data_IF_826827184293
#
_entry.id   IF_826827184293
#
_cell.length_a   1.000
_cell.length_b   1.000
_cell.length_c   1.000
_cell.angle_alpha   90.00
_cell.angle_beta   90.00
_cell.angle_gamma   90.00
#
_symmetry.space_group_name_H-M   'P 1'
#
loop_
_entity.id
_entity.type
_entity.pdbx_description
1 polymer ?
#
# COMPACT_ATOMS: atom_id res chain seq x y z
N UNK A 1 -36.91 -9.23 24.35
CA UNK A 1 -37.72 -10.48 23.85
C UNK A 1 -37.92 -11.59 25.05
N UNK A 2 -39.39 -11.85 25.52
CA UNK A 2 -39.91 -12.13 26.71
C UNK A 2 -40.40 -13.83 26.40
N UNK A 3 -40.00 -14.44 26.83
CA UNK A 3 -40.07 -15.96 26.58
C UNK A 3 -41.67 -16.14 26.60
N UNK A 4 -42.64 -15.46 27.31
CA UNK A 4 -44.42 -15.36 27.08
C UNK A 4 -44.71 -15.37 25.77
N UNK A 5 -43.96 -14.72 24.82
CA UNK A 5 -44.57 -14.29 23.31
C UNK A 5 -44.32 -15.51 22.81
N UNK A 6 -43.87 -16.50 22.76
CA UNK A 6 -43.48 -17.84 22.35
C UNK A 6 -43.49 -18.97 23.23
N UNK A 7 -44.83 -19.35 23.76
CA UNK A 7 -45.11 -20.58 24.73
C UNK A 7 -45.08 -22.00 23.98
N UNK A 8 -45.07 -21.68 22.53
CA UNK A 8 -45.27 -23.33 21.82
C UNK A 8 -43.95 -23.48 21.47
N UNK A 9 -42.43 -23.02 21.58
CA UNK A 9 -41.21 -23.17 21.05
C UNK A 9 -40.20 -23.93 22.17
N UNK A 10 -39.70 -24.64 21.47
CA UNK A 10 -39.04 -25.44 22.65
C UNK A 10 -37.63 -24.48 22.98
N UNK A 11 -36.85 -25.16 24.14
CA UNK A 11 -36.00 -24.33 24.51
C UNK A 11 -34.70 -24.18 23.67
N UNK A 12 -34.34 -24.86 22.61
CA UNK A 12 -33.58 -25.02 21.45
C UNK A 12 -34.33 -23.84 20.60
N UNK A 13 -35.06 -24.18 20.34
CA UNK A 13 -35.97 -22.81 19.12
C UNK A 13 -35.79 -21.42 19.59
N UNK A 14 -36.14 -21.55 21.39
CA UNK A 14 -36.12 -19.70 22.17
C UNK A 14 -34.70 -19.72 22.07
N UNK A 15 -33.80 -20.14 22.13
CA UNK A 15 -32.52 -19.93 21.34
C UNK A 15 -32.11 -19.56 20.81
N UNK A 16 -32.07 -19.79 19.80
CA UNK A 16 -32.27 -19.27 18.11
C UNK A 16 -32.88 -17.86 17.97
N UNK A 17 -34.20 -17.83 18.48
CA UNK A 17 -34.84 -16.39 18.72
C UNK A 17 -33.69 -15.70 19.42
N UNK A 18 -33.28 -15.41 20.67
CA UNK A 18 -32.28 -14.94 21.11
C UNK A 18 -31.28 -14.70 19.90
N UNK A 19 -29.90 -15.05 19.17
CA UNK A 19 -29.66 -15.14 18.46
C UNK A 19 -29.82 -14.31 17.49
N UNK A 20 -31.26 -14.25 17.01
CA UNK A 20 -32.20 -13.45 15.73
C UNK A 20 -31.73 -12.37 16.37
N UNK A 21 -32.41 -12.14 18.30
CA UNK A 21 -32.59 -10.44 18.85
C UNK A 21 -30.88 -9.83 18.40
N UNK A 22 -29.90 -10.61 19.07
CA UNK A 22 -28.47 -10.09 19.15
C UNK A 22 -28.14 -9.43 17.81
N UNK A 23 -28.80 -10.17 16.42
CA UNK A 23 -28.11 -9.90 15.25
C UNK A 23 -28.71 -8.49 14.29
N UNK A 24 -30.41 -8.81 14.48
CA UNK A 24 -31.58 -7.79 14.22
C UNK A 24 -31.81 -6.76 14.83
N UNK A 25 -31.73 -7.12 16.31
CA UNK A 25 -32.69 -6.17 17.13
C UNK A 25 -34.06 -7.03 17.25
N UNK A 26 -34.35 -6.50 18.43
CA UNK A 26 -35.75 -6.92 18.60
C UNK A 26 -36.59 -6.36 18.21
N UNK A 27 -36.84 -5.33 17.62
CA UNK A 27 -37.96 -4.50 16.86
C UNK A 27 -38.30 -4.88 15.39
N UNK A 28 -37.20 -5.27 14.87
CA UNK A 28 -37.04 -6.28 13.46
C UNK A 28 -37.95 -7.52 13.26
N UNK A 29 -37.98 -8.13 14.81
CA UNK A 29 -38.70 -9.53 14.71
C UNK A 29 -40.52 -9.28 15.11
N UNK A 30 -40.85 -8.23 15.08
CA UNK A 30 -42.17 -7.89 15.60
C UNK A 30 -43.35 -8.24 14.69
N UNK A 31 -42.54 -8.85 13.13
CA UNK A 31 -43.36 -9.37 12.03
C UNK A 31 -43.30 -11.33 12.68
N UNK A 32 -42.20 -11.71 13.52
CA UNK A 32 -42.34 -12.88 13.32
C UNK A 32 -43.10 -13.13 14.83
N UNK A 33 -43.02 -12.21 15.74
CA UNK A 33 -44.36 -12.43 16.58
C UNK A 33 -45.61 -12.13 16.09
N UNK A 34 -45.60 -11.75 15.43
CA UNK A 34 -47.49 -11.91 14.49
C UNK A 34 -47.65 -12.67 13.97
N UNK A 35 -46.60 -13.73 13.12
CA UNK A 35 -47.21 -14.62 12.55
C UNK A 35 -47.64 -16.25 13.13
N UNK A 36 -48.18 -16.77 12.61
CA UNK A 36 -48.85 -17.81 12.72
C UNK A 36 -48.08 -18.95 13.91
N UNK A 37 -48.19 -19.61 14.61
CA UNK A 37 -47.10 -20.46 15.75
C UNK A 37 -46.02 -21.63 14.70
N UNK A 38 -47.25 -21.99 13.68
CA UNK A 38 -46.65 -23.19 12.32
C UNK A 38 -45.33 -22.12 11.91
N UNK A 39 -45.77 -20.87 10.94
CA UNK A 39 -44.49 -20.10 10.23
C UNK A 39 -43.31 -19.71 11.50
N UNK A 40 -44.17 -19.65 12.71
CA UNK A 40 -42.78 -19.16 13.53
C UNK A 40 -41.45 -19.71 13.75
N UNK A 41 -42.46 -21.27 14.27
CA UNK A 41 -41.00 -22.35 13.89
C UNK A 41 -40.38 -22.70 12.99
N UNK A 42 -41.27 -22.33 11.80
CA UNK A 42 -40.64 -22.91 10.27
C UNK A 42 -39.38 -22.13 9.91
N UNK A 43 -39.63 -20.36 10.31
CA UNK A 43 -38.82 -19.38 10.02
C UNK A 43 -37.62 -19.37 11.10
N UNK A 44 -37.82 -20.16 12.47
CA UNK A 44 -36.47 -19.93 13.68
C UNK A 44 -35.96 -21.22 13.21
N UNK A 45 -36.47 -22.44 12.78
CA UNK A 45 -35.60 -24.01 11.90
C UNK A 45 -34.76 -23.85 10.89
N UNK A 46 -35.50 -22.73 9.80
CA UNK A 46 -34.63 -22.37 8.68
C UNK A 46 -33.85 -21.40 9.24
N UNK A 47 -33.81 -20.80 9.70
CA UNK A 47 -33.03 -19.25 10.62
C UNK A 47 -31.45 -20.33 11.49
N UNK A 48 -32.29 -21.26 12.15
CA UNK A 48 -31.08 -21.71 12.84
C UNK A 48 -30.13 -23.17 11.98
N UNK A 49 -30.98 -23.41 11.02
CA UNK A 49 -30.66 -24.42 9.95
C UNK A 49 -29.47 -23.02 9.44
N UNK A 50 -29.33 -21.95 8.64
CA UNK A 50 -28.75 -21.25 8.17
C UNK A 50 -27.29 -20.47 9.17
N UNK A 51 -27.80 -20.54 10.72
CA UNK A 51 -26.74 -20.30 11.67
C UNK A 51 -25.67 -21.63 11.43
N UNK A 52 -26.46 -22.92 11.53
CA UNK A 52 -25.65 -24.11 11.66
C UNK A 52 -24.36 -23.78 10.65
N UNK A 53 -25.05 -23.78 9.30
CA UNK A 53 -24.87 -23.49 7.82
C UNK A 53 -23.75 -22.74 7.96
N UNK A 54 -23.93 -21.48 8.19
CA UNK A 54 -22.75 -20.55 8.78
C UNK A 54 -22.05 -20.89 9.75
N UNK A 55 -22.29 -21.87 10.85
CA UNK A 55 -20.83 -21.93 11.64
C UNK A 55 -20.55 -23.21 10.85
N UNK A 56 -20.95 -24.36 10.14
CA UNK A 56 -19.93 -24.78 9.13
C UNK A 56 -19.08 -24.73 8.30
N UNK A 57 -19.95 -23.25 8.02
CA UNK A 57 -18.86 -22.52 6.50
C UNK A 57 -17.66 -21.88 7.94
N UNK A 58 -18.25 -21.48 8.96
CA UNK A 58 -16.94 -21.25 9.61
C UNK A 58 -16.17 -22.27 10.31
N UNK A 59 -15.84 -23.38 9.63
CA UNK A 59 -14.58 -23.98 9.76
C UNK A 59 -13.91 -22.81 10.37
N UNK A 60 -12.84 -22.97 11.16
CA UNK A 60 -12.16 -21.13 11.62
C UNK A 60 -11.61 -21.23 10.46
N UNK A 61 -11.57 -20.34 9.70
CA UNK A 61 -10.71 -19.32 8.77
C UNK A 61 -9.42 -19.04 10.01
N UNK A 62 -8.79 -20.20 10.16
CA UNK A 62 -7.58 -20.20 10.18
C UNK A 62 -7.24 -18.63 9.60
N UNK A 63 -6.69 -17.87 10.64
CA UNK A 63 -6.95 -16.20 10.03
C UNK A 63 -6.41 -16.44 8.90
N UNK A 64 -7.15 -16.19 7.66
CA UNK A 64 -6.33 -16.23 6.16
C UNK A 64 -6.02 -14.58 6.43
N UNK A 65 -5.09 -14.09 7.62
CA UNK A 65 -4.20 -13.22 7.41
C UNK A 65 -3.40 -13.76 5.90
N UNK A 66 -3.73 -12.49 5.29
CA UNK A 66 -3.38 -12.33 3.85
C UNK A 66 -1.38 -12.82 4.27
N UNK A 67 -0.99 -14.16 3.83
CA UNK A 67 0.01 -14.64 3.86
C UNK A 67 0.99 -13.47 3.61
N UNK A 68 1.53 -13.02 4.78
CA UNK A 68 2.46 -11.72 4.17
C UNK A 68 3.17 -11.75 2.63
N UNK A 69 3.05 -11.02 1.92
CA UNK A 69 3.92 -11.47 0.89
C UNK A 69 5.09 -11.52 1.02
N UNK A 70 6.26 -12.60 0.69
CA UNK A 70 7.27 -12.92 0.75
C UNK A 70 8.13 -12.04 0.61
N UNK A 71 8.73 -10.92 1.25
CA UNK A 71 9.75 -9.89 0.39
C UNK A 71 10.61 -10.52 -0.52
N UNK A 72 10.42 -10.37 -1.63
CA UNK A 72 11.33 -10.16 -2.85
C UNK A 72 12.46 -9.66 -3.16
N UNK A 73 13.44 -10.12 -3.25
CA UNK A 73 14.66 -9.40 -3.29
C UNK A 73 15.43 -9.48 -4.91
N UNK A 74 15.02 -8.56 -5.32
CA UNK A 74 15.69 -7.94 -6.62
C UNK A 74 16.72 -7.72 -6.24
N UNK A 75 18.04 -8.18 -7.85
CA UNK A 75 19.11 -7.63 -8.15
C UNK A 75 18.85 -6.38 -8.97
N UNK A 76 19.72 -5.34 -8.19
CA UNK A 76 19.82 -4.16 -8.93
C UNK A 76 21.21 -4.12 -9.36
N UNK A 77 21.42 -3.60 -10.24
CA UNK A 77 22.57 -3.27 -10.84
C UNK A 77 23.37 -2.03 -10.33
N UNK A 78 24.69 -1.78 -9.72
CA UNK A 78 24.96 -0.74 -8.99
C UNK A 78 25.17 0.21 -9.81
N UNK A 79 24.71 1.75 -9.81
CA UNK A 79 24.66 2.69 -10.21
C UNK A 79 26.71 3.17 -10.33
N UNK A 80 27.30 2.98 -10.90
CA UNK A 80 28.58 3.26 -11.35
C UNK A 80 29.14 4.57 -11.41
N UNK A 81 28.02 5.78 -11.42
CA UNK A 81 28.48 7.41 -12.08
C UNK A 81 28.87 7.45 -13.23
N UNK A 82 29.53 6.48 -14.35
CA UNK A 82 29.84 6.56 -15.89
C UNK A 82 29.10 7.12 -16.49
N UNK A 83 29.91 7.66 -17.64
CA UNK A 83 29.36 8.50 -18.59
C UNK A 83 28.86 7.58 -19.80
N UNK A 84 26.98 7.63 -19.59
CA UNK A 84 26.17 7.09 -20.57
C UNK A 84 25.69 6.31 -19.10
N UNK A 85 25.98 5.85 -18.26
CA UNK A 85 24.84 5.53 -17.15
C UNK A 85 23.42 6.29 -17.23
N UNK A 86 22.19 5.66 -17.01
CA UNK A 86 20.90 6.42 -17.05
C UNK A 86 20.96 6.33 -15.47
N UNK A 87 21.07 7.14 -14.23
CA UNK A 87 20.90 7.83 -13.38
C UNK A 87 18.35 7.36 -13.10
N UNK A 88 17.87 7.83 -14.25
CA UNK A 88 16.82 7.90 -14.13
C UNK A 88 16.05 6.51 -13.92
N UNK A 89 16.59 5.69 -15.03
CA UNK A 89 16.32 4.59 -15.23
C UNK A 89 16.95 3.11 -13.62
N UNK A 90 18.00 3.82 -13.31
CA UNK A 90 18.86 3.05 -12.48
C UNK A 90 17.43 3.56 -10.66
N UNK A 91 17.40 5.09 -10.59
CA UNK A 91 16.43 5.18 -9.39
C UNK A 91 15.58 4.39 -9.36
N UNK A 92 14.73 3.89 -10.95
CA UNK A 92 13.48 3.07 -10.77
C UNK A 92 13.44 1.45 -11.02
N UNK A 93 14.70 1.84 -10.95
CA UNK A 93 15.00 -0.05 -10.59
C UNK A 93 15.14 -0.31 -9.10
N UNK A 94 15.76 0.89 -8.36
CA UNK A 94 16.06 0.96 -6.60
C UNK A 94 14.02 0.66 -6.04
N UNK A 95 13.57 1.73 -6.87
CA UNK A 95 12.25 1.75 -6.22
C UNK A 95 11.26 0.50 -6.88
N UNK A 96 11.55 -0.26 -7.94
CA UNK A 96 11.36 -2.03 -7.70
C UNK A 96 11.51 -2.72 -6.92
N UNK A 97 12.57 -2.36 -6.70
CA UNK A 97 13.44 -3.57 -5.72
C UNK A 97 12.98 -3.80 -3.98
N UNK A 98 12.46 -2.33 -3.66
CA UNK A 98 12.04 -1.96 -2.68
C UNK A 98 10.80 -2.17 -2.47
N UNK A 99 9.85 -2.02 -3.27
CA UNK A 99 8.05 -2.51 -3.47
C UNK A 99 8.22 -3.50 -3.28
N UNK A 100 8.88 -4.47 -4.25
CA UNK A 100 9.20 -6.06 -3.74
C UNK A 100 10.06 -6.79 -2.48
N UNK A 101 10.36 -5.24 -1.90
CA UNK A 101 11.16 -6.04 -0.57
C UNK A 101 10.27 -5.30 0.57
N UNK A 102 9.21 -5.16 0.14
CA UNK A 102 8.55 -4.09 1.10
C UNK A 102 8.80 -2.89 2.10
N UNK A 103 9.99 -2.37 1.26
CA UNK A 103 11.01 -1.25 2.12
C UNK A 103 9.92 0.18 1.96
N UNK A 104 9.09 0.58 2.71
CA UNK A 104 8.63 1.57 2.92
C UNK A 104 9.60 2.95 3.77
N UNK A 105 9.86 2.94 4.70
CA UNK A 105 10.59 4.51 5.37
C UNK A 105 12.04 4.98 4.21
N UNK A 106 11.71 5.72 4.51
CA UNK A 106 13.10 7.07 3.50
C UNK A 106 14.53 6.55 4.15
N UNK A 107 14.82 6.38 5.13
CA UNK A 107 15.88 5.65 6.14
C UNK A 107 16.04 4.62 5.34
N UNK A 108 15.50 3.73 5.44
CA UNK A 108 15.87 2.46 4.50
C UNK A 108 16.20 2.59 3.02
N UNK A 109 15.48 3.43 2.61
CA UNK A 109 15.30 3.58 1.03
C UNK A 109 16.84 4.34 0.76
N UNK A 110 17.26 5.57 1.79
CA UNK A 110 19.06 5.92 1.66
C UNK A 110 19.95 5.09 1.77
N UNK A 111 19.37 3.88 2.71
CA UNK A 111 20.81 3.01 2.80
C UNK A 111 20.28 2.14 1.95
N UNK A 112 19.55 1.66 1.45
CA UNK A 112 19.64 0.48 0.34
C UNK A 112 19.64 1.50 -1.37
N UNK A 113 19.69 2.81 -0.97
CA UNK A 113 20.18 3.20 -2.60
C UNK A 113 21.67 3.33 -2.42
N UNK A 114 21.98 3.97 -1.39
CA UNK A 114 23.68 3.88 -1.02
C UNK A 114 24.47 2.63 -1.04
N UNK A 115 23.89 0.99 -1.12
CA UNK A 115 24.08 0.12 -0.68
C UNK A 115 24.57 -0.39 -2.42
N UNK A 116 23.84 0.13 -3.30
CA UNK A 116 23.81 -0.02 -4.49
C UNK A 116 24.44 0.90 -5.69
N UNK A 117 25.23 1.89 -4.76
CA UNK A 117 26.54 2.66 -5.47
C UNK A 117 27.42 2.15 -5.90
N UNK A 118 28.17 1.90 -7.16
CA UNK A 118 29.03 1.47 -7.32
C UNK A 118 30.11 2.60 -7.92
N UNK A 119 31.42 2.02 -8.17
CA UNK A 119 32.76 3.14 -8.85
C UNK A 119 32.32 4.47 -8.38
N UNK A 120 32.00 5.75 -9.44
CA UNK A 120 32.64 6.69 -9.07
C UNK A 120 31.04 7.37 -7.87
N UNK A 121 30.04 6.83 -7.96
CA UNK A 121 29.14 7.02 -7.42
C UNK A 121 29.03 6.83 -5.66
N UNK A 122 29.56 5.66 -5.44
CA UNK A 122 30.14 4.85 -4.37
C UNK A 122 31.00 5.98 -3.66
N UNK A 123 32.22 5.89 -4.19
CA UNK A 123 33.54 6.95 -3.88
C UNK A 123 33.05 8.72 -3.76
N UNK A 124 31.90 8.87 -4.27
CA UNK A 124 31.27 10.26 -4.00
C UNK A 124 30.27 10.52 -2.76
N UNK A 125 29.86 9.20 -2.45
CA UNK A 125 28.76 9.57 -1.61
C UNK A 125 29.04 9.07 -0.40
N UNK A 126 30.17 8.10 0.05
CA UNK A 126 30.48 7.44 1.25
C UNK A 126 31.07 8.32 2.14
N UNK A 127 32.29 9.39 1.21
CA UNK A 127 32.64 10.43 2.07
C UNK A 127 32.06 11.38 2.69
N UNK A 128 30.71 11.93 1.83
CA UNK A 128 29.78 13.19 2.26
C UNK A 128 29.23 12.68 3.43
N UNK A 129 28.57 11.15 3.69
CA UNK A 129 27.99 10.54 4.64
C UNK A 129 28.75 10.86 5.87
N UNK A 130 29.99 10.51 5.88
CA UNK A 130 30.87 10.27 6.55
C UNK A 130 31.24 11.95 7.22
N UNK A 131 31.30 12.73 6.54
CA UNK A 131 31.54 13.94 7.08
C UNK A 131 30.61 15.16 7.23
N UNK A 132 29.23 14.74 6.76
CA UNK A 132 27.95 15.40 7.31
C UNK A 132 26.69 14.84 7.04
N UNK A 133 26.78 14.04 8.57
CA UNK A 133 25.82 12.86 9.02
C UNK A 133 24.35 13.87 8.45
N UNK A 134 23.83 12.76 7.97
CA UNK A 134 22.39 13.14 7.20
C UNK A 134 22.26 13.97 5.90
N UNK A 135 23.04 14.26 5.22
CA UNK A 135 23.38 14.12 3.92
C UNK A 135 22.30 14.13 2.64
N UNK A 136 22.03 12.45 2.94
CA UNK A 136 20.93 12.00 2.69
C UNK A 136 19.67 11.61 3.90
N UNK A 137 18.99 12.68 3.93
CA UNK A 137 17.95 12.11 5.18
C UNK A 137 16.53 11.72 4.21
N UNK A 138 15.95 12.16 2.85
CA UNK A 138 15.20 12.23 2.29
C UNK A 138 15.51 11.44 0.81
N UNK A 139 14.40 11.22 0.14
CA UNK A 139 14.49 10.42 -1.28
C UNK A 139 14.75 11.76 -2.16
N UNK A 140 13.90 12.69 -2.27
CA UNK A 140 14.31 13.52 -2.78
C UNK A 140 15.99 14.48 -2.77
N UNK A 141 16.19 14.90 -2.01
CA UNK A 141 17.39 15.06 -1.20
C UNK A 141 18.59 14.38 -2.17
N UNK A 142 18.45 13.51 -1.81
CA UNK A 142 19.76 12.40 -2.75
C UNK A 142 19.42 12.01 -4.05
N UNK A 143 18.24 11.92 -4.27
CA UNK A 143 18.11 11.95 -5.80
C UNK A 143 18.68 13.48 -6.71
N UNK A 144 17.86 14.51 -5.64
CA UNK A 144 18.77 16.02 -6.18
C UNK A 144 20.14 15.57 -6.20
N UNK A 145 20.76 15.15 -5.15
CA UNK A 145 22.19 15.24 -5.01
C UNK A 145 23.16 14.65 -6.58
N UNK A 146 22.57 13.37 -6.41
CA UNK A 146 23.46 12.33 -7.30
C UNK A 146 22.69 12.73 -8.90
N UNK A 147 22.18 13.35 -9.31
CA UNK A 147 21.50 14.37 -10.67
C UNK A 147 22.89 15.11 -10.51
N UNK A 148 23.16 16.42 -9.51
CA UNK A 148 23.94 17.03 -9.76
C UNK A 148 25.06 16.95 -9.78
N UNK A 149 25.48 15.64 -9.00
CA UNK A 149 27.10 14.94 -9.05
C UNK A 149 27.42 14.57 -10.83
N UNK A 150 26.23 13.29 -10.63
CA UNK A 150 26.34 13.00 -12.16
C UNK A 150 25.02 13.46 -13.17
N UNK A 151 25.73 14.28 -13.54
CA UNK A 151 24.59 14.62 -14.85
C UNK A 151 24.99 13.53 -16.08
N UNK A 152 23.50 13.39 -16.95
CA UNK A 152 23.37 12.67 -17.79
C UNK A 152 24.28 13.47 -18.95
N UNK A 153 24.77 12.15 -20.19
CA UNK A 153 25.78 12.43 -20.88
C UNK A 153 24.44 13.65 -21.83
N UNK A 154 25.29 14.70 -22.80
CA UNK A 154 24.99 15.43 -23.25
C UNK A 154 23.84 16.43 -22.68
N UNK A 155 24.18 16.67 -21.50
CA UNK A 155 23.40 17.36 -20.92
C UNK A 155 23.66 18.58 -21.26
N UNK A 156 25.03 19.59 -21.35
CA UNK A 156 25.42 20.51 -21.43
C UNK A 156 24.40 20.87 -23.40
N UNK A 157 24.79 20.02 -24.24
CA UNK A 157 24.85 20.06 -25.05
C UNK A 157 22.41 19.97 -25.59
N UNK A 158 22.11 19.49 -24.57
CA UNK A 158 20.50 19.67 -24.08
C UNK A 158 20.22 21.25 -23.75
N UNK A 159 21.06 21.37 -22.66
CA UNK A 159 20.78 22.62 -22.44
C UNK A 159 21.30 23.57 -23.81
N UNK A 160 21.82 23.35 -24.02
CA UNK A 160 22.53 24.95 -25.08
C UNK A 160 21.17 24.67 -26.46
N UNK A 161 20.99 23.17 -27.39
CA UNK A 161 19.89 23.33 -27.81
C UNK A 161 18.49 23.63 -27.57
N UNK A 162 18.35 23.03 -26.43
CA UNK A 162 17.37 24.00 -25.42
C UNK A 162 16.71 25.31 -25.35
N UNK A 163 17.88 25.99 -25.48
CA UNK A 163 18.09 27.39 -25.33
C UNK A 163 17.90 28.17 -26.68
N UNK A 164 18.68 27.47 -27.78
CA UNK A 164 18.32 27.44 -28.85
C UNK A 164 17.50 27.34 -29.10
N UNK A 165 16.59 26.62 -29.13
CA UNK A 165 15.22 26.07 -29.79
C UNK A 165 14.40 27.44 -29.10
N UNK A 166 14.46 28.00 -27.93
CA UNK A 166 13.79 29.41 -27.71
C UNK A 166 13.65 30.56 -28.50
N UNK A 167 12.61 30.98 -28.75
CA UNK A 167 12.36 32.10 -29.85
C UNK A 167 11.43 33.69 -28.57
N UNK A 168 12.14 34.19 -28.84
CA UNK A 168 11.13 35.70 -28.24
C UNK A 168 9.57 35.62 -28.69
N UNK A 169 9.28 35.78 -29.76
CA UNK A 169 7.91 35.54 -30.20
C UNK A 169 7.32 36.82 -29.83
N UNK A 170 6.00 37.06 -29.44
CA UNK A 170 5.30 38.05 -28.88
C UNK A 170 5.79 38.58 -27.00
N UNK A 171 6.73 37.71 -26.65
CA UNK A 171 6.78 38.00 -25.52
C UNK A 171 7.82 39.14 -25.25
N UNK A 172 7.68 39.92 -24.15
CA UNK A 172 8.27 41.08 -23.76
C UNK A 172 9.73 40.33 -22.96
N UNK A 173 10.66 41.68 -23.39
CA UNK A 173 12.04 41.18 -23.30
C UNK A 173 12.33 40.61 -21.77
N UNK A 174 11.42 41.08 -20.89
CA UNK A 174 11.53 40.49 -19.43
C UNK A 174 11.16 39.15 -19.17
N UNK A 175 9.99 38.70 -19.61
CA UNK A 175 9.62 37.75 -19.83
C UNK A 175 9.91 36.53 -20.65
N UNK A 176 11.04 36.66 -21.99
CA UNK A 176 11.86 36.37 -22.20
C UNK A 176 12.87 35.49 -22.06
N UNK A 177 13.37 36.46 -20.70
CA UNK A 177 14.44 36.09 -20.02
C UNK A 177 14.53 35.50 -18.67
N UNK A 178 13.24 35.13 -18.19
CA UNK A 178 13.17 33.67 -17.30
C UNK A 178 12.61 32.89 -17.70
#
# INVERSE_FOLDING_TARGET
>A
MDRGEFPHLTDAQFESVREMVDIFGGDDLRSLVAATPAEQVERIEAFGTLIVHAQVLQVPVAELTPAQPKPLRLKVNPYEGEEGDNLHFWVREVEFAMDAAFISTERLWVAFTLSNLGGQAKTWAYPREATMPGCFTTRPQLCQQLRAAFPPANYEYRQRSRFLACKQGKRGPHEYNQ
#
